data_IF_012957753054
#
_entry.id   IF_012957753054
#
_cell.length_a   1.000
_cell.length_b   1.000
_cell.length_c   1.000
_cell.angle_alpha   90.00
_cell.angle_beta   90.00
_cell.angle_gamma   90.00
#
_symmetry.space_group_name_H-M   'P 1'
#
loop_
_entity.id
_entity.type
_entity.pdbx_description
1 polymer ?
#
# COMPACT_ATOMS: atom_id res chain seq x y z
N UNK A 1 23.35 6.28 8.49
CA UNK A 1 24.86 6.29 7.93
C UNK A 1 25.73 5.90 8.94
N UNK A 2 24.87 5.80 10.27
CA UNK A 2 25.90 5.68 11.72
C UNK A 2 25.68 3.93 12.00
N UNK A 3 24.75 3.25 10.97
CA UNK A 3 24.13 1.82 11.21
C UNK A 3 23.30 2.08 12.87
N UNK A 4 22.44 3.14 12.60
CA UNK A 4 21.23 3.27 13.63
C UNK A 4 21.44 3.72 15.14
N UNK A 5 23.08 4.28 15.00
CA UNK A 5 23.19 5.06 16.14
C UNK A 5 22.30 5.65 16.64
N UNK A 6 21.82 6.78 15.94
CA UNK A 6 20.85 7.90 15.95
C UNK A 6 20.01 7.51 15.07
N UNK A 7 18.51 8.47 14.84
CA UNK A 7 17.71 8.31 13.78
C UNK A 7 17.31 9.84 13.64
N UNK A 8 16.65 10.65 12.27
CA UNK A 8 16.54 11.91 12.43
C UNK A 8 15.11 11.94 11.64
N UNK A 9 13.78 11.91 12.13
CA UNK A 9 12.63 12.05 10.91
C UNK A 9 12.70 12.86 10.39
N UNK A 10 12.60 12.32 9.21
CA UNK A 10 12.36 13.46 8.01
C UNK A 10 11.12 13.73 7.42
N UNK A 11 9.72 12.71 7.76
CA UNK A 11 8.39 13.21 7.64
C UNK A 11 7.86 13.25 8.87
N UNK A 12 7.32 14.32 9.44
CA UNK A 12 6.45 14.25 10.84
C UNK A 12 5.23 15.25 10.07
N UNK A 13 3.96 14.33 10.16
CA UNK A 13 3.23 15.32 10.00
C UNK A 13 2.50 15.51 11.45
N UNK A 14 1.64 15.11 12.04
CA UNK A 14 1.31 15.27 13.64
C UNK A 14 1.62 14.00 14.58
N UNK A 15 1.26 14.34 16.22
CA UNK A 15 1.04 13.17 16.47
C UNK A 15 0.88 11.95 16.82
N UNK A 16 -0.02 11.67 15.95
CA UNK A 16 -0.93 10.75 15.66
C UNK A 16 -1.00 10.29 14.44
N UNK A 17 -0.16 10.41 13.75
CA UNK A 17 0.24 10.20 12.31
C UNK A 17 1.56 9.42 12.19
N UNK A 18 1.37 8.29 11.59
CA UNK A 18 3.11 7.56 11.48
C UNK A 18 3.01 7.33 9.95
N UNK A 19 4.26 6.63 9.30
CA UNK A 19 3.98 5.91 7.83
C UNK A 19 3.98 4.71 8.64
N UNK A 20 3.04 3.90 7.89
CA UNK A 20 3.16 2.44 7.43
C UNK A 20 3.52 1.40 6.72
N UNK A 21 3.34 2.67 5.25
CA UNK A 21 4.04 1.61 3.88
C UNK A 21 4.97 2.41 3.78
N UNK A 22 6.08 2.06 2.88
CA UNK A 22 7.46 2.68 2.14
C UNK A 22 7.98 2.22 1.42
N UNK A 23 7.48 2.25 -0.08
CA UNK A 23 8.00 2.14 -1.41
C UNK A 23 9.20 3.12 -2.19
N UNK A 24 9.74 1.64 -2.18
CA UNK A 24 10.96 3.17 -3.53
C UNK A 24 10.79 2.36 -5.17
N UNK A 25 11.01 3.66 -5.87
CA UNK A 25 10.73 3.78 -7.37
C UNK A 25 11.96 2.32 -7.40
N UNK A 26 11.53 1.52 -9.07
CA UNK A 26 12.52 0.06 -9.03
C UNK A 26 13.83 1.14 -9.52
N UNK A 27 13.67 2.15 -10.21
CA UNK A 27 14.57 2.28 -11.16
C UNK A 27 15.58 3.53 -10.93
N UNK A 28 14.80 3.89 -9.89
CA UNK A 28 15.23 5.43 -8.83
C UNK A 28 15.31 5.77 -7.18
N UNK A 29 16.12 4.90 -7.09
CA UNK A 29 16.08 4.86 -4.98
C UNK A 29 15.96 6.19 -4.72
N UNK A 30 16.44 7.31 -5.33
CA UNK A 30 15.89 8.82 -4.62
C UNK A 30 14.32 9.00 -4.74
N UNK A 31 13.61 8.39 -5.50
CA UNK A 31 12.03 8.25 -5.94
C UNK A 31 11.70 7.53 -4.69
N UNK A 32 11.04 8.35 -3.13
CA UNK A 32 10.41 7.27 -2.25
C UNK A 32 8.93 7.74 -2.11
N UNK A 33 7.83 6.43 -1.91
CA UNK A 33 6.62 6.91 -1.86
C UNK A 33 6.58 6.64 -0.25
N UNK A 34 5.05 7.20 0.75
CA UNK A 34 5.30 7.12 2.14
C UNK A 34 3.84 6.93 2.45
N UNK A 35 3.30 5.91 2.06
CA UNK A 35 1.76 5.24 2.82
C UNK A 35 1.76 6.50 4.35
N UNK A 36 1.23 7.08 4.95
CA UNK A 36 1.03 8.14 6.22
C UNK A 36 -0.63 7.50 6.47
N UNK A 37 -0.67 7.21 7.70
CA UNK A 37 -1.62 6.79 8.59
C UNK A 37 -2.17 7.23 9.78
N UNK A 38 -3.27 8.19 10.03
CA UNK A 38 -4.09 8.61 10.66
C UNK A 38 -4.44 8.14 12.40
N UNK A 39 -3.66 7.54 13.09
CA UNK A 39 -4.47 6.34 14.04
C UNK A 39 -3.93 6.47 15.17
N UNK A 40 -4.71 6.14 16.92
CA UNK A 40 -4.66 6.32 17.70
C UNK A 40 -5.47 4.86 18.38
N UNK A 41 -5.08 3.68 19.17
CA UNK A 41 -5.81 2.95 19.64
C UNK A 41 -5.75 3.11 21.25
N UNK A 42 -6.28 3.08 21.92
CA UNK A 42 -6.43 3.29 23.54
C UNK A 42 -7.39 2.00 24.21
N UNK A 43 -7.40 2.13 25.05
CA UNK A 43 -8.48 0.45 25.73
C UNK A 43 -10.25 1.17 25.64
N UNK A 44 -10.11 2.53 25.53
CA UNK A 44 -11.62 3.20 25.29
C UNK A 44 -12.22 3.69 23.62
N UNK A 45 -11.48 3.86 23.23
CA UNK A 45 -11.34 4.23 22.03
C UNK A 45 -10.57 3.87 20.90
N UNK A 46 -10.95 4.19 19.58
CA UNK A 46 -9.85 3.84 18.35
C UNK A 46 -10.52 4.87 17.02
N UNK A 47 -9.10 5.69 16.59
CA UNK A 47 -9.65 6.58 15.32
C UNK A 47 -8.13 5.46 14.53
N UNK A 48 -8.81 5.14 13.03
CA UNK A 48 -8.59 4.86 12.54
C UNK A 48 -8.68 5.52 10.86
N UNK A 49 -7.78 6.42 10.78
CA UNK A 49 -8.16 7.06 9.92
C UNK A 49 -7.95 9.38 10.32
N UNK A 50 -8.05 9.49 8.92
CA UNK A 50 -8.54 11.53 9.69
C UNK A 50 -7.63 12.01 8.33
N UNK A 51 -7.84 13.37 8.39
CA UNK A 51 -7.56 14.45 7.22
C UNK A 51 -5.84 14.39 7.13
N UNK A 52 -4.80 13.62 8.09
CA UNK A 52 -3.51 13.57 8.16
C UNK A 52 -3.00 12.14 7.40
N UNK A 53 -4.07 11.76 7.11
CA UNK A 53 -3.79 10.14 6.56
C UNK A 53 -3.60 10.35 5.27
N UNK A 54 -2.36 10.28 4.44
CA UNK A 54 -1.82 10.43 2.91
C UNK A 54 -1.29 9.67 2.60
N UNK A 55 -0.89 9.80 0.99
CA UNK A 55 0.78 9.59 0.51
C UNK A 55 1.38 11.29 -0.01
N UNK A 56 2.61 10.59 0.67
CA UNK A 56 3.69 11.66 0.67
C UNK A 56 4.93 10.85 -0.80
N UNK A 57 6.14 11.97 -1.47
CA UNK A 57 6.81 11.48 -2.16
C UNK A 57 7.86 12.19 -2.09
N UNK A 58 8.74 11.52 -2.02
CA UNK A 58 10.27 12.37 -2.46
C UNK A 58 10.55 11.88 -3.39
N UNK A 59 11.85 13.00 -3.38
CA UNK A 59 12.71 12.83 -5.31
C UNK A 59 14.29 13.24 -4.57
N UNK A 60 14.11 12.73 -3.40
CA UNK A 60 15.91 13.33 -2.27
C UNK A 60 16.35 12.39 -2.12
N UNK A 61 15.72 11.07 -1.64
CA UNK A 61 16.20 10.31 -1.34
C UNK A 61 15.55 10.00 0.37
N UNK A 62 14.50 10.98 0.55
CA UNK A 62 13.74 10.85 1.76
C UNK A 62 14.08 12.18 2.76
N UNK A 63 14.66 13.04 1.77
CA UNK A 63 15.10 14.09 2.40
C UNK A 63 14.08 14.94 3.20
N UNK A 64 13.21 15.56 1.69
CA UNK A 64 12.12 16.16 1.50
C UNK A 64 11.06 15.40 1.02
N UNK A 65 9.89 15.93 1.70
CA UNK A 65 8.28 15.14 1.15
C UNK A 65 7.46 16.52 0.63
N UNK A 66 6.41 16.13 -0.20
CA UNK A 66 5.25 16.77 -0.49
C UNK A 66 4.23 15.46 -0.58
N UNK A 67 3.00 16.13 -0.18
CA UNK A 67 1.97 15.54 -0.50
C UNK A 67 0.96 15.00 -1.76
N UNK A 68 1.06 14.07 -1.92
CA UNK A 68 0.13 13.67 -3.22
C UNK A 68 -1.45 13.42 -3.27
N UNK A 69 -2.16 14.80 -3.73
CA UNK A 69 -3.63 14.78 -3.86
C UNK A 69 -4.63 14.49 -5.01
N UNK A 70 -3.73 14.56 -6.61
CA UNK A 70 -4.93 14.69 -7.50
C UNK A 70 -5.36 13.39 -7.66
N UNK A 71 -6.17 12.99 -7.81
CA UNK A 71 -7.14 11.72 -8.24
C UNK A 71 -7.55 10.89 -6.90
N UNK A 72 -6.97 11.11 -6.08
CA UNK A 72 -7.11 10.42 -4.52
C UNK A 72 -8.05 11.30 -4.05
N UNK A 73 -8.67 10.03 -2.91
CA UNK A 73 -9.57 10.73 -1.95
C UNK A 73 -9.96 12.07 -1.48
N UNK A 74 -11.08 12.74 -1.65
CA UNK A 74 -11.10 13.67 -1.07
C UNK A 74 -11.73 14.06 0.14
N UNK A 75 -12.40 13.00 1.21
CA UNK A 75 -12.40 12.51 1.91
C UNK A 75 -11.48 11.59 3.00
N UNK A 76 -11.72 11.54 4.22
CA UNK A 76 -10.41 11.32 5.08
C UNK A 76 -10.38 9.69 5.09
N UNK A 77 -9.36 9.67 4.52
CA UNK A 77 -8.70 8.37 4.65
C UNK A 77 -7.73 7.54 5.98
N UNK A 78 -7.90 5.83 5.77
CA UNK A 78 -7.36 5.33 6.85
C UNK A 78 -6.34 4.54 6.37
N UNK A 79 -6.62 3.17 6.50
CA UNK A 79 -5.05 2.89 5.82
C UNK A 79 -5.11 3.05 4.77
N UNK A 80 -3.69 2.78 4.31
CA UNK A 80 -3.36 3.22 2.83
C UNK A 80 -1.72 1.94 2.28
N UNK A 81 -1.67 0.93 1.71
CA UNK A 81 -0.93 0.29 1.25
C UNK A 81 -0.45 0.98 -0.10
N UNK A 82 0.60 0.67 -0.28
CA UNK A 82 1.04 1.02 -1.68
C UNK A 82 1.95 -0.08 -2.03
N UNK A 83 2.11 -0.37 -3.79
CA UNK A 83 3.13 -1.26 -4.52
C UNK A 83 3.66 -0.40 -5.28
N UNK A 84 4.79 -1.03 -6.07
CA UNK A 84 5.48 -0.44 -6.90
C UNK A 84 6.11 -1.94 -8.08
N UNK A 85 6.53 -1.63 -9.34
CA UNK A 85 6.75 -2.98 -9.94
C UNK A 85 7.77 -3.19 -10.71
N UNK A 86 8.96 -3.87 -11.34
CA UNK A 86 9.86 -3.13 -12.14
C UNK A 86 9.71 -3.72 -13.02
N UNK A 87 8.63 -4.13 -13.83
CA UNK A 87 7.96 -4.06 -15.00
C UNK A 87 7.35 -2.93 -15.93
N UNK A 88 6.91 -1.83 -14.71
CA UNK A 88 6.83 -0.90 -15.06
C UNK A 88 6.66 0.19 -14.19
N UNK A 89 8.04 1.00 -14.19
CA UNK A 89 8.20 2.03 -12.50
C UNK A 89 7.56 3.30 -13.18
N UNK A 90 6.54 3.50 -14.09
CA UNK A 90 5.87 4.65 -14.02
C UNK A 90 4.54 4.31 -13.35
N UNK A 91 4.27 2.91 -12.77
CA UNK A 91 3.08 2.05 -12.40
C UNK A 91 3.56 2.52 -10.52
N UNK A 92 2.42 2.90 -9.78
CA UNK A 92 2.57 2.68 -8.59
C UNK A 92 0.76 2.56 -8.48
N UNK A 93 0.77 1.77 -7.28
CA UNK A 93 -0.70 1.12 -7.31
C UNK A 93 -0.66 1.57 -5.78
N UNK A 94 -2.25 1.69 -5.50
CA UNK A 94 -2.43 1.73 -3.64
C UNK A 94 -3.76 1.60 -3.47
N UNK A 95 -4.00 0.29 -2.05
CA UNK A 95 -5.22 0.62 -1.64
C UNK A 95 -5.37 1.36 -0.51
N UNK A 96 -6.63 2.04 -0.39
CA UNK A 96 -7.00 3.28 0.09
C UNK A 96 -8.63 2.92 0.85
N UNK A 97 -8.34 3.14 2.40
CA UNK A 97 -9.61 3.19 3.18
C UNK A 97 -10.11 4.53 3.20
N UNK A 98 -10.91 4.44 2.82
CA UNK A 98 -12.08 5.50 2.73
C UNK A 98 -13.47 5.49 3.23
N UNK A 99 -14.60 6.48 2.50
CA UNK A 99 -15.53 6.29 3.13
C UNK A 99 -16.11 6.87 1.60
N UNK A 100 -17.99 6.82 1.03
CA UNK A 100 -18.67 7.70 0.89
C UNK A 100 -18.28 7.31 -1.04
N UNK A 101 -17.93 5.77 -0.97
CA UNK A 101 -17.45 5.08 -2.17
C UNK A 101 -16.39 5.63 -2.97
N UNK A 102 -15.43 6.23 -2.05
CA UNK A 102 -13.87 6.69 -2.57
C UNK A 102 -13.11 5.57 -2.00
N UNK A 103 -13.12 4.76 -1.03
CA UNK A 103 -12.60 3.87 -0.79
C UNK A 103 -12.22 2.84 -1.85
N UNK A 104 -11.18 2.08 -1.90
CA UNK A 104 -10.37 1.17 -2.71
C UNK A 104 -9.47 0.89 -3.75
N UNK A 105 -9.08 0.70 -4.59
CA UNK A 105 -7.43 0.15 -5.56
C UNK A 105 -8.08 1.59 -6.40
N UNK A 106 -6.43 1.87 -6.13
CA UNK A 106 -6.04 3.42 -6.84
C UNK A 106 -4.88 2.47 -7.94
N UNK A 107 -4.89 3.36 -8.88
CA UNK A 107 -3.52 3.34 -10.01
C UNK A 107 -3.15 4.82 -10.55
N UNK A 108 -1.75 4.90 -10.11
CA UNK A 108 -1.31 5.90 -11.30
C UNK A 108 -0.21 5.30 -11.88
N UNK A 109 -0.07 5.97 -13.80
CA UNK A 109 1.04 5.61 -14.66
C UNK A 109 1.72 6.81 -14.64
N UNK A 110 2.10 7.98 -13.74
CA UNK A 110 3.29 8.86 -14.02
C UNK A 110 3.62 8.92 -12.71
N UNK A 111 4.37 7.78 -12.16
CA UNK A 111 5.26 8.02 -10.56
C UNK A 111 4.29 8.62 -9.60
N UNK A 112 3.01 8.38 -9.88
CA UNK A 112 2.15 9.02 -8.24
C UNK A 112 1.39 10.12 -8.16
N UNK A 113 1.74 10.85 -9.73
CA UNK A 113 1.52 12.49 -9.63
C UNK A 113 0.17 12.91 -9.49
N UNK A 114 -0.47 11.58 -10.24
CA UNK A 114 -2.03 11.44 -10.33
C UNK A 114 -2.68 10.15 -10.06
N UNK A 115 -3.62 9.74 -9.89
CA UNK A 115 -4.53 8.44 -9.76
C UNK A 115 -5.85 8.17 -10.38
N UNK A 116 -5.71 7.42 -10.76
CA UNK A 116 -6.82 6.93 -11.02
C UNK A 116 -8.26 5.57 -9.82
N UNK A 117 -8.91 6.03 -9.48
CA UNK A 117 -10.01 4.96 -9.14
C UNK A 117 -10.03 4.17 -9.81
N UNK A 118 -9.76 3.12 -9.69
CA UNK A 118 -10.12 1.64 -10.80
C UNK A 118 -11.09 0.61 -9.58
N UNK A 119 -11.28 0.37 -9.03
CA UNK A 119 -12.73 -0.24 -8.12
C UNK A 119 -12.61 -0.26 -6.54
N UNK A 120 -13.73 -0.52 -6.02
CA UNK A 120 -13.80 -0.18 -4.19
C UNK A 120 -13.36 -1.25 -3.72
N UNK A 121 -13.06 -1.96 -4.21
CA UNK A 121 -12.29 -3.20 -3.47
C UNK A 121 -11.33 -2.66 -2.67
N UNK A 122 -11.59 -2.97 -1.16
CA UNK A 122 -10.47 -2.86 0.10
C UNK A 122 -10.53 -4.46 0.66
N UNK A 123 -9.66 -4.60 1.82
CA UNK A 123 -9.58 -6.10 2.41
C UNK A 123 -10.83 -5.73 3.19
N UNK A 124 -11.52 -7.14 2.91
CA UNK A 124 -13.12 -7.45 3.08
C UNK A 124 -13.48 -8.11 4.66
N UNK A 125 -12.42 -8.99 5.02
CA UNK A 125 -12.69 -9.67 6.02
C UNK A 125 -13.12 -9.32 7.26
N UNK A 126 -11.95 -8.01 8.46
CA UNK A 126 -12.30 -8.15 9.55
C UNK A 126 -11.32 -6.30 8.96
N UNK A 127 -11.37 -5.65 8.26
CA UNK A 127 -11.35 -4.51 7.83
C UNK A 127 -9.22 -3.61 7.45
N UNK A 128 -9.16 -2.96 7.14
CA UNK A 128 -8.40 -2.58 6.43
C UNK A 128 -7.07 -2.47 7.11
N UNK A 129 -7.33 -2.04 8.38
CA UNK A 129 -5.98 -1.80 10.02
C UNK A 129 -5.41 -3.33 10.07
N UNK A 130 -6.36 -4.50 9.55
CA UNK A 130 -5.61 -5.80 9.66
C UNK A 130 -4.70 -6.13 8.78
N UNK A 131 -5.15 -5.68 7.69
CA UNK A 131 -5.10 -6.17 6.29
C UNK A 131 -4.54 -5.38 5.24
N UNK A 132 -4.61 -5.48 3.95
CA UNK A 132 -5.13 -4.71 2.98
C UNK A 132 -3.32 -4.23 2.40
N UNK A 133 -1.92 -4.61 3.36
CA UNK A 133 -1.12 -5.19 2.38
C UNK A 133 -1.05 -5.20 1.02
N UNK A 134 -0.53 -4.91 0.03
CA UNK A 134 -0.25 -5.25 -1.50
C UNK A 134 1.19 -5.66 -2.23
N UNK A 135 1.31 -6.18 -2.76
CA UNK A 135 2.66 -6.63 -3.24
C UNK A 135 2.29 -7.11 -5.47
N UNK A 136 3.20 -5.76 -5.87
CA UNK A 136 3.07 -6.11 -7.36
C UNK A 136 3.79 -6.92 -7.93
N UNK A 137 3.59 -7.73 -8.50
CA UNK A 137 4.47 -8.50 -9.98
C UNK A 137 5.45 -7.60 -10.56
N UNK A 138 6.56 -8.51 -10.64
CA UNK A 138 8.18 -8.01 -10.94
C UNK A 138 7.81 -7.96 -12.05
N UNK A 139 7.22 -8.44 -13.28
CA UNK A 139 7.36 -8.98 -14.60
C UNK A 139 5.99 -8.72 -15.05
N UNK A 140 5.35 -8.62 -14.38
CA UNK A 140 3.80 -8.36 -14.88
C UNK A 140 3.18 -7.46 -14.37
N UNK A 141 3.41 -6.70 -15.01
CA UNK A 141 2.51 -4.96 -14.83
C UNK A 141 1.23 -4.78 -14.30
N UNK A 142 0.27 -5.66 -14.67
CA UNK A 142 -1.03 -5.57 -14.11
C UNK A 142 -1.39 -6.85 -13.29
N UNK A 143 -0.09 -7.42 -12.81
CA UNK A 143 -0.69 -8.32 -11.78
C UNK A 143 -0.19 -7.63 -9.97
N UNK A 144 -1.23 -7.22 -9.33
CA UNK A 144 -0.84 -7.19 -7.82
C UNK A 144 -2.00 -8.34 -6.87
N UNK A 145 -1.19 -8.50 -6.12
CA UNK A 145 -1.47 -9.22 -5.18
C UNK A 145 -2.06 -8.57 -3.58
N UNK A 146 -3.36 -9.03 -3.22
CA UNK A 146 -3.77 -7.91 -2.13
C UNK A 146 -3.72 -9.09 -0.95
N UNK A 147 -3.11 -8.86 0.18
CA UNK A 147 -3.13 -9.06 1.63
C UNK A 147 -4.84 -9.07 2.07
N UNK A 148 -5.17 -10.18 2.33
CA UNK A 148 -6.41 -9.79 3.03
C UNK A 148 -6.34 -11.89 3.69
N UNK A 149 -7.84 -11.95 4.44
CA UNK A 149 -8.18 -13.58 4.70
C UNK A 149 -7.54 -14.54 3.79
N UNK A 150 -8.04 -14.17 2.50
CA UNK A 150 -7.73 -14.94 1.37
C UNK A 150 -6.58 -14.05 0.47
N UNK A 151 -5.36 -14.43 -0.20
CA UNK A 151 -5.13 -13.60 -1.19
C UNK A 151 -5.86 -13.50 -2.01
N UNK A 152 -6.05 -12.29 -2.52
CA UNK A 152 -6.66 -11.93 -3.51
C UNK A 152 -6.11 -10.71 -4.91
N UNK A 153 -6.36 -11.03 -5.93
CA UNK A 153 -5.76 -10.89 -7.36
C UNK A 153 -6.02 -10.17 -8.65
N UNK A 154 -5.36 -8.93 -8.68
CA UNK A 154 -5.76 -8.54 -10.28
C UNK A 154 -4.84 -9.20 -11.01
N UNK A 155 -5.27 -9.07 -12.07
CA UNK A 155 -4.76 -9.07 -13.73
C UNK A 155 -4.89 -8.41 -14.66
N UNK A 156 -5.29 -7.49 -14.50
CA UNK A 156 -6.01 -5.98 -15.43
C UNK A 156 -5.95 -4.76 -14.42
N UNK A 157 -4.92 -4.52 -13.87
CA UNK A 157 -4.49 -3.34 -12.65
C UNK A 157 -5.32 -2.67 -12.20
N UNK A 158 -5.90 -3.61 -11.01
CA UNK A 158 -7.19 -3.19 -10.04
C UNK A 158 -8.71 -2.82 -10.47
N UNK A 159 -9.04 -3.17 -11.97
CA UNK A 159 -10.08 -3.13 -12.55
C UNK A 159 -11.04 -4.10 -11.74
N UNK A 160 -10.60 -5.61 -11.50
CA UNK A 160 -11.31 -6.67 -10.95
C UNK A 160 -10.07 -7.53 -10.45
N UNK A 161 -10.85 -8.05 -9.46
CA UNK A 161 -10.35 -8.62 -7.82
C UNK A 161 -10.90 -10.46 -7.91
N UNK A 162 -10.13 -11.17 -7.80
CA UNK A 162 -10.28 -12.94 -7.91
C UNK A 162 -9.47 -13.22 -6.50
N UNK A 163 -9.81 -14.70 -5.79
CA UNK A 163 -9.38 -15.46 -5.17
C UNK A 163 -8.03 -15.87 -5.86
N UNK A 164 -6.87 -15.81 -5.22
CA UNK A 164 -5.27 -16.39 -6.06
C UNK A 164 -5.60 -17.74 -5.11
N UNK A 165 -5.83 -17.94 -4.22
CA UNK A 165 -5.90 -19.59 -3.54
C UNK A 165 -7.38 -20.15 -2.73
N UNK A 166 -7.04 -21.08 -2.67
CA UNK A 166 -9.08 -21.79 -2.90
C UNK A 166 -8.78 -21.89 -1.39
N UNK A 167 -8.07 -21.56 -0.03
CA UNK A 167 -8.34 -21.59 1.10
C UNK A 167 -7.90 -23.23 1.75
N UNK A 168 -7.52 -24.08 1.06
CA UNK A 168 -7.02 -25.34 1.45
C UNK A 168 -5.63 -25.46 1.51
N UNK A 169 -4.69 -24.39 0.65
CA UNK A 169 -3.57 -24.98 0.70
C UNK A 169 -2.72 -23.98 1.34
N UNK A 170 -3.15 -23.61 2.62
CA UNK A 170 -2.60 -22.84 3.61
C UNK A 170 -3.30 -22.53 4.59
N UNK A 171 -2.77 -21.76 5.34
CA UNK A 171 -3.60 -21.37 6.66
C UNK A 171 -4.32 -19.93 5.96
N UNK A 172 -5.17 -19.21 6.56
CA UNK A 172 -5.69 -18.41 6.05
C UNK A 172 -5.24 -16.69 6.83
N UNK A 173 -5.44 -15.52 6.93
CA UNK A 173 -4.69 -14.07 7.30
C UNK A 173 -3.41 -13.96 6.97
N UNK A 174 -3.66 -13.51 5.98
CA UNK A 174 -2.28 -13.08 5.09
C UNK A 174 -1.58 -11.77 5.51
N UNK A 175 -0.65 -11.71 6.08
CA UNK A 175 0.39 -10.19 6.54
C UNK A 175 1.81 -10.10 5.62
N UNK A 176 2.16 -10.73 5.24
CA UNK A 176 3.05 -10.69 4.18
C UNK A 176 2.84 -11.80 2.76
N UNK A 177 3.78 -10.85 1.95
CA UNK A 177 4.16 -11.89 0.65
C UNK A 177 5.45 -11.09 -0.08
N UNK A 178 6.25 -12.22 -0.51
CA UNK A 178 7.68 -12.14 -1.21
C UNK A 178 7.29 -12.50 -2.88
N UNK A 179 7.46 -12.09 -3.44
CA UNK A 179 7.28 -12.88 -5.24
C UNK A 179 8.75 -12.68 -5.64
N UNK A 180 9.69 -14.10 -5.91
CA UNK A 180 10.91 -14.04 -6.56
C UNK A 180 10.62 -13.16 -8.03
N UNK A 181 11.77 -11.92 -7.65
CA UNK A 181 11.88 -11.08 -9.01
C UNK A 181 12.46 -11.96 -10.30
N UNK A 182 12.92 -13.22 -10.14
CA UNK A 182 13.80 -14.29 -11.42
C UNK A 182 12.59 -15.43 -11.76
N UNK A 183 11.81 -15.36 -11.06
CA UNK A 183 10.37 -16.44 -11.02
C UNK A 183 9.07 -16.14 -10.10
N UNK A 184 8.15 -15.10 -10.52
CA UNK A 184 7.00 -14.54 -9.89
C UNK A 184 6.39 -15.91 -9.70
N UNK A 185 6.21 -17.21 -10.00
CA UNK A 185 5.79 -18.23 -9.74
C UNK A 185 6.00 -19.12 -8.05
N UNK A 186 7.44 -18.34 -7.82
CA UNK A 186 7.43 -18.59 -7.00
C UNK A 186 7.60 -17.31 -5.70
N UNK A 187 6.88 -17.69 -4.64
CA UNK A 187 6.16 -16.64 -3.57
C UNK A 187 6.28 -17.69 -2.18
N UNK A 188 6.65 -16.29 -1.43
CA UNK A 188 6.08 -16.71 -0.02
C UNK A 188 5.09 -15.97 0.90
N UNK A 189 4.38 -16.74 1.44
CA UNK A 189 3.63 -16.12 1.89
C UNK A 189 3.17 -16.16 3.56
N UNK A 190 3.46 -15.53 4.24
CA UNK A 190 3.28 -15.32 5.94
C UNK A 190 1.70 -15.19 6.02
N UNK A 191 1.86 -15.92 6.92
CA UNK A 191 -0.46 -16.25 7.67
C UNK A 191 0.41 -16.60 9.49
N UNK A 192 -0.81 -16.18 10.30
CA UNK A 192 -0.73 -16.10 11.37
C UNK A 192 -0.90 -17.43 12.23
N UNK A 193 -0.74 -18.86 11.45
CA UNK A 193 -0.52 -19.49 12.44
C UNK A 193 0.60 -20.91 11.26
#
# INVERSE_FOLDING_TARGET
EDGGESWTPTLTIDENTGVTDLEFAPDDPSTVYAAAFQRRRHTWGYMGGGPESGIWKSTDGGQTWREITVGLPTRDMGKIALAVTAADPDLVYATIESNGGQEGFYRSTDRGESWEHRNTYISGGTGPHYYQEIEASPTEADIVIQMDVFFQVTYDGGETFGNLETGRDKHSDNHALWIDPNNPLHMLGGTDA
#
